data_IF_322748324025
#
_entry.id   IF_322748324025
#
_cell.length_a   1.000
_cell.length_b   1.000
_cell.length_c   1.000
_cell.angle_alpha   90.00
_cell.angle_beta   90.00
_cell.angle_gamma   90.00
#
_symmetry.space_group_name_H-M   'P 1'
#
loop_
_entity.id
_entity.type
_entity.pdbx_description
1 polymer ?
#
# COMPACT_ATOMS: atom_id res chain seq x y z
N UNK A 1 -17.98 4.94 24.43
CA UNK A 1 -18.67 5.36 23.75
C UNK A 1 -17.93 5.89 22.59
N UNK A 2 -18.20 5.45 21.37
CA UNK A 2 -17.78 6.55 20.06
C UNK A 2 -18.40 7.67 19.93
N UNK A 3 -17.06 8.45 19.64
CA UNK A 3 -17.46 10.10 19.46
C UNK A 3 -18.14 10.06 18.27
N UNK A 4 -19.44 10.88 18.02
CA UNK A 4 -20.05 10.92 16.84
C UNK A 4 -19.44 11.72 15.71
N UNK A 5 -18.61 12.66 16.23
CA UNK A 5 -17.60 13.69 15.59
C UNK A 5 -16.18 13.43 15.79
N UNK A 6 -15.47 13.41 14.85
CA UNK A 6 -14.56 13.68 14.68
C UNK A 6 -13.37 14.78 15.36
N UNK A 7 -12.37 14.52 16.54
CA UNK A 7 -11.77 15.21 16.93
C UNK A 7 -10.96 16.24 15.98
N UNK A 8 -10.39 17.53 16.05
CA UNK A 8 -9.25 18.26 15.34
C UNK A 8 -8.25 17.66 14.80
N UNK A 9 -7.94 16.72 15.95
CA UNK A 9 -6.52 15.93 15.33
C UNK A 9 -6.72 14.90 14.46
N UNK A 10 -7.94 14.30 14.53
CA UNK A 10 -8.14 13.15 13.65
C UNK A 10 -8.28 13.70 12.02
N UNK A 11 -9.14 15.00 12.04
CA UNK A 11 -8.95 15.81 10.47
C UNK A 11 -7.53 15.83 10.64
N UNK A 12 -7.03 16.40 10.80
CA UNK A 12 -5.51 16.59 10.59
C UNK A 12 -4.60 15.45 10.36
N UNK A 13 -4.55 14.03 11.05
CA UNK A 13 -4.08 13.23 10.49
C UNK A 13 -4.17 12.73 9.34
N UNK A 14 -6.15 12.87 8.47
CA UNK A 14 -6.34 12.53 7.63
C UNK A 14 -5.58 13.06 6.61
N UNK A 15 -6.16 14.49 6.71
CA UNK A 15 -5.24 15.68 5.47
C UNK A 15 -3.96 15.18 5.21
N UNK A 16 -3.28 14.59 6.47
CA UNK A 16 -1.91 14.55 5.57
C UNK A 16 -2.15 12.86 4.65
N UNK A 17 -2.56 11.94 5.14
CA UNK A 17 -3.01 10.51 4.31
C UNK A 17 -3.37 11.20 2.83
N UNK A 18 -5.00 12.35 3.00
CA UNK A 18 -5.62 12.97 1.86
C UNK A 18 -4.90 13.06 0.78
N UNK A 19 -3.12 14.35 1.12
CA UNK A 19 -2.42 14.95 0.40
C UNK A 19 -1.66 13.74 -0.01
N UNK A 20 -1.40 13.11 0.50
CA UNK A 20 -0.15 11.89 0.63
C UNK A 20 -0.79 11.03 -0.68
N UNK A 21 -2.14 10.72 -0.72
CA UNK A 21 -2.71 9.71 -1.95
C UNK A 21 -3.09 10.54 -2.86
N UNK A 22 -3.33 12.08 -2.64
CA UNK A 22 -3.67 12.91 -4.16
C UNK A 22 -2.69 12.90 -4.87
N UNK A 23 -1.12 13.20 -4.31
CA UNK A 23 0.29 13.53 -4.69
C UNK A 23 0.51 11.86 -5.54
N UNK A 24 0.36 11.15 -4.64
CA UNK A 24 0.91 9.93 -5.30
C UNK A 24 -0.33 9.14 -6.54
N UNK A 25 -0.97 9.66 -6.62
CA UNK A 25 -2.35 9.02 -7.42
C UNK A 25 -1.94 9.81 -8.88
N UNK A 26 -1.50 11.59 -8.93
CA UNK A 26 -0.98 11.72 -10.15
C UNK A 26 0.18 11.19 -10.03
N UNK A 27 0.84 11.28 -9.79
CA UNK A 27 2.20 10.40 -9.68
C UNK A 27 1.87 9.15 -10.28
N UNK A 28 1.39 8.32 -10.33
CA UNK A 28 0.82 7.16 -10.66
C UNK A 28 0.31 6.85 -12.28
N UNK A 29 -0.52 7.94 -12.24
CA UNK A 29 -0.88 8.42 -13.47
C UNK A 29 0.29 8.73 -14.75
N UNK A 30 1.07 9.73 -14.21
CA UNK A 30 2.01 10.19 -15.21
C UNK A 30 3.25 8.53 -15.06
N UNK A 31 3.49 8.02 -14.39
CA UNK A 31 4.36 6.75 -14.57
C UNK A 31 3.44 5.88 -15.60
N UNK A 32 2.19 5.62 -15.39
CA UNK A 32 1.76 4.47 -16.58
C UNK A 32 1.52 5.47 -17.92
N UNK A 33 1.61 6.72 -18.14
CA UNK A 33 2.10 7.43 -19.64
C UNK A 33 3.56 7.51 -19.83
N UNK A 34 4.15 7.19 -18.70
CA UNK A 34 5.54 7.32 -19.25
C UNK A 34 6.33 5.67 -19.64
N UNK A 35 5.94 4.70 -18.66
CA UNK A 35 6.33 3.26 -18.89
C UNK A 35 5.66 2.28 -19.03
N UNK A 36 5.72 1.19 -19.53
CA UNK A 36 4.52 0.16 -19.48
C UNK A 36 3.83 -0.28 -18.29
N UNK A 37 2.54 -0.41 -18.48
CA UNK A 37 2.28 -1.20 -17.46
C UNK A 37 2.43 -2.61 -16.57
N UNK A 38 3.24 -2.93 -17.62
CA UNK A 38 3.99 -4.44 -16.99
C UNK A 38 5.18 -3.85 -15.91
N UNK A 39 6.28 -2.66 -16.39
CA UNK A 39 6.97 -2.62 -15.73
C UNK A 39 6.66 -1.41 -14.16
N UNK A 40 5.69 -0.87 -14.73
CA UNK A 40 5.11 -0.01 -13.35
C UNK A 40 4.66 -1.27 -12.21
N UNK A 41 3.97 -2.34 -12.59
CA UNK A 41 3.15 -3.07 -11.72
C UNK A 41 5.35 -3.82 -11.01
N UNK A 42 5.88 -4.22 -11.92
CA UNK A 42 6.82 -5.12 -11.25
C UNK A 42 7.72 -4.33 -10.31
N UNK A 43 7.73 -2.78 -10.43
CA UNK A 43 8.05 -1.77 -9.56
C UNK A 43 7.25 -1.82 -8.12
N UNK A 44 5.62 -1.95 -7.97
CA UNK A 44 4.93 -1.50 -7.20
C UNK A 44 5.04 -3.38 -6.80
N UNK A 45 5.78 -4.65 -7.14
CA UNK A 45 5.93 -5.45 -6.27
C UNK A 45 6.59 -5.34 -4.91
N UNK A 46 7.82 -4.52 -4.86
CA UNK A 46 8.60 -4.52 -3.77
C UNK A 46 7.41 -3.76 -2.62
N UNK A 47 6.37 -3.55 -2.95
CA UNK A 47 5.84 -2.58 -1.50
C UNK A 47 5.29 -3.50 -0.19
N UNK A 48 5.26 -4.70 -0.61
CA UNK A 48 5.31 -5.63 0.82
C UNK A 48 6.43 -5.51 1.63
N UNK A 49 7.33 -5.09 1.24
CA UNK A 49 8.77 -5.21 1.83
C UNK A 49 8.98 -3.98 2.26
N UNK A 50 8.61 -3.10 1.46
CA UNK A 50 8.99 -1.37 2.09
C UNK A 50 8.22 -0.97 2.89
N UNK A 51 6.22 -1.42 2.96
CA UNK A 51 5.89 -1.77 4.15
C UNK A 51 5.99 -2.43 5.11
N UNK A 52 6.96 -3.73 5.28
CA UNK A 52 7.30 -4.11 6.20
C UNK A 52 8.55 -3.38 6.75
N UNK A 53 9.29 -2.93 6.38
CA UNK A 53 10.78 -1.70 6.35
C UNK A 53 9.73 -0.66 7.24
N UNK A 54 8.58 -0.17 6.50
CA UNK A 54 8.06 1.17 7.26
C UNK A 54 7.34 0.67 8.85
N UNK A 55 6.61 -0.42 9.02
CA UNK A 55 6.29 -0.76 9.90
C UNK A 55 7.63 -0.76 10.91
N UNK A 56 8.47 -1.58 10.63
CA UNK A 56 9.60 -1.76 11.50
C UNK A 56 10.44 -0.68 11.76
N UNK A 57 10.39 0.21 10.68
CA UNK A 57 11.38 1.30 11.55
C UNK A 57 10.08 2.42 11.96
N UNK A 58 9.27 2.65 12.05
CA UNK A 58 8.55 3.48 12.44
C UNK A 58 7.28 3.07 13.79
N UNK A 59 7.28 1.92 13.86
CA UNK A 59 7.02 1.42 14.78
C UNK A 59 7.42 0.13 16.06
N UNK A 60 7.89 0.41 17.00
CA UNK A 60 8.74 -0.31 18.04
C UNK A 60 8.39 -1.41 18.46
N UNK A 61 6.72 -1.54 18.61
CA UNK A 61 6.04 -3.12 19.00
C UNK A 61 5.78 -3.35 17.48
N UNK A 62 5.73 -3.12 16.52
CA UNK A 62 6.07 -4.40 15.80
C UNK A 62 7.42 -4.90 15.60
N UNK A 63 7.29 -6.48 15.52
CA UNK A 63 9.02 -7.04 15.32
C UNK A 63 7.92 -8.09 14.54
N UNK A 64 9.28 -8.50 13.77
CA UNK A 64 8.70 -9.02 12.74
C UNK A 64 10.07 -10.78 12.76
N UNK A 65 9.23 -11.98 12.77
CA UNK A 65 10.33 -13.37 12.77
C UNK A 65 11.31 -13.17 11.01
N UNK A 66 12.08 -13.73 11.09
CA UNK A 66 12.69 -14.09 9.76
C UNK A 66 12.39 -14.50 8.85
N UNK A 67 11.59 -15.42 9.01
CA UNK A 67 10.21 -16.00 7.85
C UNK A 67 9.70 -15.30 7.21
N UNK A 68 9.31 -14.44 8.52
CA UNK A 68 8.45 -13.44 7.36
C UNK A 68 8.86 -12.74 6.49
N UNK A 69 10.20 -11.99 6.83
CA UNK A 69 11.00 -11.19 5.85
C UNK A 69 11.32 -12.31 5.18
N UNK A 70 11.71 -13.62 4.90
CA UNK A 70 12.19 -14.85 3.64
C UNK A 70 10.86 -14.75 2.88
N UNK A 71 9.92 -14.49 3.42
CA UNK A 71 8.13 -14.87 2.92
C UNK A 71 7.95 -13.64 1.94
N UNK A 72 8.18 -12.57 2.24
CA UNK A 72 8.33 -10.83 1.89
C UNK A 72 9.68 -10.81 0.37
N UNK A 73 10.28 -10.92 0.69
CA UNK A 73 11.58 -11.42 -0.22
C UNK A 73 10.92 -12.19 -1.61
N UNK A 74 10.91 -13.42 -0.94
CA UNK A 74 10.57 -14.60 -2.08
C UNK A 74 8.74 -14.37 -2.87
N UNK A 75 7.73 -13.72 -1.84
CA UNK A 75 6.70 -13.02 -2.67
C UNK A 75 7.07 -11.82 -3.84
N UNK A 76 8.20 -11.00 -3.35
CA UNK A 76 8.40 -10.31 -4.53
C UNK A 76 9.04 -10.64 -5.54
N UNK A 77 9.38 -11.40 -4.94
CA UNK A 77 10.26 -12.34 -6.70
C UNK A 77 9.60 -12.81 -7.31
N UNK A 78 8.30 -13.39 -6.62
CA UNK A 78 7.21 -14.26 -7.54
C UNK A 78 6.46 -13.37 -8.27
N UNK A 79 6.43 -12.06 -7.59
CA UNK A 79 5.29 -10.80 -8.54
C UNK A 79 6.27 -10.20 -9.65
N UNK A 80 7.58 -9.92 -9.37
CA UNK A 80 8.53 -9.80 -10.54
C UNK A 80 8.57 -10.41 -11.39
N UNK A 81 8.39 -12.04 -11.50
CA UNK A 81 8.59 -13.11 -12.39
C UNK A 81 6.95 -12.98 -13.01
N UNK A 82 5.87 -13.12 -12.16
CA UNK A 82 4.33 -13.36 -13.07
C UNK A 82 4.58 -11.29 -13.66
N UNK A 83 4.87 -10.27 -13.41
CA UNK A 83 4.34 -9.37 -14.25
C UNK A 83 5.78 -9.26 -15.42
N UNK A 84 7.02 -9.35 -15.03
CA UNK A 84 8.07 -9.67 -16.19
C UNK A 84 7.61 -10.37 -17.14
N UNK A 85 7.04 -11.61 -16.92
CA UNK A 85 7.03 -12.44 -17.86
C UNK A 85 5.37 -12.25 -18.69
N UNK A 86 4.92 -11.12 -18.69
CA UNK A 86 3.68 -10.76 -18.89
C UNK A 86 4.03 -9.77 -20.01
N UNK A 87 5.36 -9.05 -20.34
CA UNK A 87 6.08 -8.09 -20.77
C UNK A 87 6.97 -8.57 -21.21
N UNK A 88 7.71 -9.19 -21.28
CA UNK A 88 9.06 -9.72 -22.46
C UNK A 88 9.22 -8.96 -23.42
N UNK A 89 8.57 -7.95 -24.12
CA UNK A 89 8.16 -7.50 -25.77
C UNK A 89 8.98 -6.07 -25.26
N UNK A 90 9.48 -4.81 -24.20
CA UNK A 90 10.04 -4.11 -24.11
C UNK A 90 10.63 -3.54 -22.69
N UNK A 91 11.71 -3.73 -22.57
CA UNK A 91 11.66 -3.31 -20.76
C UNK A 91 12.78 -1.88 -21.09
N UNK A 92 12.78 -0.87 -22.19
CA UNK A 92 13.81 0.56 -21.85
C UNK A 92 12.97 1.11 -21.26
N UNK A 93 13.40 1.20 -19.85
CA UNK A 93 13.31 1.76 -18.79
C UNK A 93 14.31 3.11 -18.72
N UNK A 94 13.56 4.28 -19.06
CA UNK A 94 14.43 5.62 -18.48
C UNK A 94 14.84 5.58 -17.24
N UNK A 95 15.82 6.53 -16.38
CA UNK A 95 16.08 6.35 -15.13
C UNK A 95 15.99 7.14 -14.61
N UNK A 96 14.72 8.64 -15.00
CA UNK A 96 14.12 9.15 -14.32
C UNK A 96 12.74 8.71 -14.21
N UNK A 97 11.78 7.96 -14.79
CA UNK A 97 10.43 7.78 -14.69
C UNK A 97 10.89 6.27 -13.38
N UNK A 98 11.98 5.70 -13.51
CA UNK A 98 12.53 4.66 -12.56
C UNK A 98 12.18 5.18 -10.89
N UNK A 99 13.48 6.34 -10.99
CA UNK A 99 13.48 7.20 -9.98
C UNK A 99 12.06 7.53 -9.03
N UNK A 100 11.37 8.06 -10.11
CA UNK A 100 10.02 8.78 -9.48
C UNK A 100 8.79 7.45 -9.24
N UNK A 101 9.03 6.23 -9.78
CA UNK A 101 8.38 4.82 -9.52
C UNK A 101 8.87 4.38 -7.93
N UNK A 102 10.34 4.09 -7.56
CA UNK A 102 10.82 3.80 -6.25
C UNK A 102 10.11 5.27 -5.13
N UNK A 103 10.14 6.40 -5.63
CA UNK A 103 9.59 7.38 -4.21
C UNK A 103 7.78 6.92 -4.46
N UNK A 104 7.06 6.55 -5.78
CA UNK A 104 5.73 6.49 -5.26
C UNK A 104 5.37 4.94 -4.63
N UNK A 105 5.69 3.92 -4.92
CA UNK A 105 6.10 2.85 -4.08
C UNK A 105 6.30 3.04 -2.65
N UNK A 106 7.62 3.96 -1.96
CA UNK A 106 7.67 4.28 -0.56
C UNK A 106 6.78 5.42 -0.67
N UNK A 107 6.16 6.01 -0.80
CA UNK A 107 4.95 6.70 -0.62
C UNK A 107 3.82 5.99 -0.03
N UNK A 108 3.75 4.87 -1.43
CA UNK A 108 2.48 4.13 -0.99
C UNK A 108 2.25 3.24 0.53
N UNK A 109 4.08 2.92 0.58
CA UNK A 109 4.05 2.36 1.65
C UNK A 109 3.72 2.77 3.18
N UNK A 110 4.58 4.12 3.10
CA UNK A 110 4.64 4.90 4.43
C UNK A 110 3.14 5.04 4.78
N UNK A 111 2.50 5.87 3.59
CA UNK A 111 0.69 6.02 3.65
C UNK A 111 -0.02 5.15 4.30
N UNK A 112 0.23 3.81 3.81
CA UNK A 112 -0.87 2.54 3.92
C UNK A 112 0.02 2.22 5.24
N UNK A 113 1.05 2.07 5.99
CA UNK A 113 1.02 1.92 7.38
C UNK A 113 0.58 3.23 8.39
N UNK A 114 0.84 4.60 8.24
CA UNK A 114 0.17 5.23 8.77
C UNK A 114 -1.82 5.15 8.92
N UNK A 115 -2.03 5.16 7.80
CA UNK A 115 -3.22 5.20 7.53
C UNK A 115 -4.12 4.23 8.12
N UNK A 116 -3.71 2.69 8.34
CA UNK A 116 -3.83 1.94 9.19
C UNK A 116 -3.91 1.94 10.73
N UNK A 117 -2.77 3.03 10.93
CA UNK A 117 -2.76 3.41 12.68
C UNK A 117 -3.60 4.24 12.97
N UNK A 118 -3.60 5.19 11.94
CA UNK A 118 -5.11 6.10 12.38
C UNK A 118 -6.11 5.59 12.31
N UNK A 119 -7.21 4.62 11.44
CA UNK A 119 -7.59 3.47 11.81
C UNK A 119 -7.80 2.59 13.11
N UNK A 120 -6.87 2.26 13.49
CA UNK A 120 -7.00 1.22 14.79
C UNK A 120 -6.69 2.29 15.35
N UNK A 121 -6.02 3.42 15.87
CA UNK A 121 -6.28 3.76 17.20
C UNK A 121 -7.42 5.08 17.05
N UNK A 122 -8.22 5.55 16.42
CA UNK A 122 -9.16 6.61 15.93
C UNK A 122 -10.49 5.71 17.01
N UNK A 123 -10.88 6.84 17.58
CA UNK A 123 -11.75 6.69 18.46
C UNK A 123 -13.37 6.83 17.91
N UNK A 124 -13.32 7.41 16.67
CA UNK A 124 -14.46 7.69 15.75
C UNK A 124 -14.59 6.45 15.22
N UNK A 125 -16.10 6.11 14.80
CA UNK A 125 -16.31 5.19 13.85
C UNK A 125 -15.65 4.81 12.44
N UNK A 126 -15.36 3.83 11.91
CA UNK A 126 -15.01 3.63 10.14
C UNK A 126 -14.96 4.35 9.37
N UNK A 127 -16.51 4.33 9.15
CA UNK A 127 -17.00 5.26 8.63
C UNK A 127 -17.24 7.18 8.42
N UNK A 128 -17.05 7.41 9.27
CA UNK A 128 -16.44 8.38 10.30
C UNK A 128 -15.39 8.57 9.13
N UNK A 129 -14.05 8.43 9.33
CA UNK A 129 -12.78 8.20 9.25
C UNK A 129 -12.55 8.03 7.98
N UNK A 130 -13.39 7.17 7.17
CA UNK A 130 -13.62 7.30 5.80
C UNK A 130 -13.88 8.77 5.31
N UNK A 131 -15.23 9.19 5.63
CA UNK A 131 -15.56 10.18 5.03
C UNK A 131 -14.77 11.29 5.35
N UNK A 132 -14.44 11.57 6.66
CA UNK A 132 -13.23 12.70 6.81
C UNK A 132 -11.70 12.06 5.54
N UNK A 133 -11.37 11.36 5.26
CA UNK A 133 -10.21 10.89 4.48
C UNK A 133 -10.79 11.13 2.97
N UNK A 134 -12.11 10.78 2.29
CA UNK A 134 -12.77 10.81 1.21
C UNK A 134 -13.01 12.15 0.88
N UNK A 135 -13.45 12.70 1.72
CA UNK A 135 -14.00 14.47 1.32
C UNK A 135 -12.54 15.26 1.47
N UNK A 136 -11.78 15.16 2.48
CA UNK A 136 -10.19 15.68 2.00
C UNK A 136 -9.67 15.45 0.72
N UNK A 137 -9.31 13.88 0.23
CA UNK A 137 -9.28 13.22 -0.95
C UNK A 137 -9.67 14.04 -2.07
N UNK A 138 -11.28 13.79 -2.07
CA UNK A 138 -11.78 15.30 -3.13
C UNK A 138 -11.49 16.51 -3.18
N UNK A 139 -11.41 16.75 -2.06
CA UNK A 139 -10.42 18.74 -2.31
C UNK A 139 -9.71 18.68 -2.74
N UNK A 140 -8.94 18.41 -2.62
CA UNK A 140 -7.29 17.75 -2.86
C UNK A 140 -6.92 18.01 -4.48
N UNK A 141 -8.14 16.46 -4.65
CA UNK A 141 -7.99 16.39 -6.40
C UNK A 141 -8.54 17.04 -7.07
N UNK A 142 -9.86 17.58 -6.40
CA UNK A 142 -10.01 18.91 -6.76
C UNK A 142 -9.75 20.11 -7.43
N UNK A 143 -8.52 20.56 -6.26
CA UNK A 143 -7.59 21.49 -6.48
C UNK A 143 -6.49 21.38 -7.54
N UNK A 144 -5.80 20.45 -7.55
CA UNK A 144 -5.16 19.48 -8.38
C UNK A 144 -5.37 19.36 -10.24
N UNK A 145 -6.72 19.51 -10.00
CA UNK A 145 -7.81 20.12 -11.47
C UNK A 145 -7.76 21.19 -12.05
N UNK A 146 -7.96 22.11 -11.20
CA UNK A 146 -8.07 23.89 -11.20
C UNK A 146 -6.73 24.12 -11.31
N UNK A 147 -5.98 24.13 -10.35
CA UNK A 147 -4.18 24.19 -10.70
C UNK A 147 -3.56 23.56 -12.13
N UNK A 148 -4.06 23.06 -12.81
CA UNK A 148 -3.64 22.44 -13.88
C UNK A 148 -2.16 21.11 -13.44
N UNK A 149 -1.74 20.68 -12.44
CA UNK A 149 -1.40 19.66 -12.01
C UNK A 149 -1.63 18.17 -11.96
N UNK A 150 -2.03 18.36 -13.31
CA UNK A 150 -2.63 16.88 -13.69
C UNK A 150 -1.58 16.62 -14.79
N UNK A 151 -1.38 15.02 -14.18
CA UNK A 151 -0.53 13.98 -15.10
C UNK A 151 -0.69 14.09 -16.66
N UNK A 152 -2.09 13.90 -16.74
CA UNK A 152 -2.87 13.63 -18.20
C UNK A 152 -3.45 14.64 -19.27
N UNK A 153 -3.02 16.23 -18.60
CA UNK A 153 -3.18 16.98 -19.11
C UNK A 153 -4.71 17.44 -19.49
N UNK A 154 -4.86 18.99 -19.20
CA UNK A 154 -6.85 19.65 -19.06
C UNK A 154 -6.77 19.67 -20.45
N UNK A 155 -6.95 18.62 -21.27
CA UNK A 155 -7.95 18.88 -22.39
C UNK A 155 -9.72 18.60 -22.67
N UNK A 156 -9.96 17.85 -21.86
CA UNK A 156 -11.61 17.30 -21.56
C UNK A 156 -11.68 17.74 -20.42
N UNK A 157 -13.68 17.87 -20.34
CA UNK A 157 -14.41 18.96 -19.36
C UNK A 157 -13.85 17.91 -17.91
N UNK A 158 -14.34 18.09 -17.12
CA UNK A 158 -14.41 17.68 -15.92
C UNK A 158 -15.12 16.63 -16.00
N UNK A 159 -16.36 16.67 -16.37
CA UNK A 159 -17.50 15.51 -16.76
C UNK A 159 -17.54 14.80 -17.95
N UNK A 160 -16.02 14.93 -18.82
CA UNK A 160 -16.26 14.43 -20.28
C UNK A 160 -15.94 12.90 -19.68
N UNK A 161 -16.77 11.86 -20.20
CA UNK A 161 -16.29 10.30 -20.26
C UNK A 161 -17.65 9.90 -19.06
N UNK A 162 -17.84 10.67 -18.32
CA UNK A 162 -19.16 10.20 -17.09
C UNK A 162 -20.62 9.83 -18.19
N UNK A 163 -20.60 9.76 -19.18
CA UNK A 163 -21.99 9.14 -19.91
C UNK A 163 -21.67 7.85 -20.34
N UNK A 164 -20.45 7.47 -20.31
CA UNK A 164 -20.31 5.97 -20.71
C UNK A 164 -20.29 5.02 -19.19
N UNK A 165 -21.37 4.25 -19.72
CA UNK A 165 -21.73 3.04 -18.46
C UNK A 165 -20.18 2.46 -17.54
N UNK A 166 -19.73 1.86 -18.29
CA UNK A 166 -18.78 1.44 -18.03
C UNK A 166 -17.37 2.27 -17.23
N UNK A 167 -17.63 3.44 -17.68
CA UNK A 167 -16.91 4.28 -16.47
C UNK A 167 -17.39 4.74 -15.49
N UNK A 168 -19.16 4.24 -15.30
CA UNK A 168 -19.53 4.77 -13.88
C UNK A 168 -19.26 3.29 -13.10
N UNK A 169 -19.24 2.23 -14.06
CA UNK A 169 -19.03 1.03 -13.45
C UNK A 169 -17.76 0.78 -12.33
N UNK A 170 -16.55 1.45 -13.52
CA UNK A 170 -15.47 1.48 -12.55
C UNK A 170 -15.51 2.44 -11.36
N UNK A 171 -16.14 3.48 -11.64
CA UNK A 171 -16.17 4.15 -10.17
C UNK A 171 -16.58 3.78 -9.27
N UNK A 172 -17.65 2.67 -9.19
CA UNK A 172 -19.06 2.35 -8.32
C UNK A 172 -17.61 1.07 -7.84
N UNK A 173 -17.07 0.32 -8.57
CA UNK A 173 -16.20 -0.44 -8.09
C UNK A 173 -15.07 -0.28 -7.23
N UNK A 174 -14.25 0.70 -7.76
CA UNK A 174 -13.11 1.81 -7.16
C UNK A 174 -13.42 2.30 -5.59
N UNK A 175 -15.32 2.63 -5.07
CA UNK A 175 -15.60 2.91 -4.29
C UNK A 175 -15.96 1.96 -3.36
N UNK A 176 -16.12 0.62 -4.08
CA UNK A 176 -16.05 -0.26 -2.81
C UNK A 176 -14.97 -0.31 -2.37
N UNK A 177 -13.86 -0.94 -3.62
CA UNK A 177 -12.37 -1.09 -2.95
C UNK A 177 -11.83 -0.42 -2.39
N UNK A 178 -12.12 0.66 -1.90
CA UNK A 178 -11.62 1.79 -1.09
C UNK A 178 -12.45 1.76 0.18
N UNK A 179 -13.40 1.24 0.21
CA UNK A 179 -14.31 0.63 1.71
C UNK A 179 -13.46 -0.81 2.09
N UNK A 180 -13.37 -1.74 1.46
CA UNK A 180 -12.97 -2.88 1.74
C UNK A 180 -11.57 -3.01 1.91
N UNK A 181 -10.58 -1.75 1.42
CA UNK A 181 -9.22 -2.01 2.08
C UNK A 181 -8.87 -0.68 3.06
N UNK A 182 -10.32 -0.41 3.64
CA UNK A 182 -10.40 0.40 5.07
C UNK A 182 -10.52 -0.83 6.04
N UNK A 183 -11.55 -1.75 5.76
CA UNK A 183 -12.07 -2.59 6.39
C UNK A 183 -10.69 -3.45 6.48
N UNK A 184 -9.89 -3.79 5.71
CA UNK A 184 -8.72 -4.55 5.96
C UNK A 184 -7.87 -3.54 6.63
N UNK A 185 -7.35 -2.28 6.73
CA UNK A 185 -6.25 -1.81 7.58
C UNK A 185 -6.98 -1.33 9.33
N UNK A 186 -8.58 -1.25 9.26
CA UNK A 186 -9.04 -1.38 10.61
C UNK A 186 -9.17 -2.64 11.49
N UNK A 187 -9.30 -3.65 10.91
CA UNK A 187 -9.37 -5.44 11.53
C UNK A 187 -7.99 -5.99 11.09
N UNK A 188 -7.26 -5.58 10.16
CA UNK A 188 -6.07 -6.42 9.82
C UNK A 188 -4.77 -5.50 9.92
N UNK A 189 -4.03 -5.58 9.11
CA UNK A 189 -2.50 -4.40 9.23
C UNK A 189 -2.37 -3.88 7.80
N UNK A 190 -1.11 -3.13 7.12
CA UNK A 190 -1.36 -2.84 6.13
C UNK A 190 -0.25 -4.11 5.29
N UNK A 191 0.46 -5.00 5.82
CA UNK A 191 1.01 -6.13 5.04
C UNK A 191 -0.26 -7.32 4.53
N UNK A 192 -1.17 -7.52 5.32
CA UNK A 192 -2.06 -7.97 4.46
C UNK A 192 -2.87 -7.55 3.91
N UNK A 193 -3.08 -6.03 3.66
CA UNK A 193 -3.49 -5.34 2.44
C UNK A 193 -2.30 -5.91 1.28
N UNK A 194 -1.33 -5.88 1.60
CA UNK A 194 -0.29 -6.07 0.68
C UNK A 194 -0.16 -7.48 -0.18
N UNK A 195 -0.94 -8.42 1.24
CA UNK A 195 -1.00 -10.07 0.42
C UNK A 195 -1.92 -10.12 -0.09
N UNK A 196 -2.95 -9.43 0.19
CA UNK A 196 -4.25 -9.58 -0.89
C UNK A 196 -4.38 -8.62 -2.20
N UNK A 197 -3.61 -7.69 -2.41
CA UNK A 197 -3.15 -7.39 -3.74
C UNK A 197 -2.09 -7.78 -4.32
N UNK A 198 -1.56 -8.73 -3.84
CA UNK A 198 -0.48 -10.14 -4.52
C UNK A 198 -1.50 -11.16 -4.87
N UNK A 199 -2.44 -11.58 -3.88
CA UNK A 199 -3.02 -12.70 -4.72
C UNK A 199 -4.18 -12.10 -5.58
N UNK A 200 -4.26 -10.82 -5.91
CA UNK A 200 -5.73 -10.08 -6.81
C UNK A 200 -4.54 -10.25 -7.98
N UNK A 201 -3.33 -10.08 -8.01
CA UNK A 201 -2.40 -10.22 -9.15
C UNK A 201 -2.41 -11.64 -9.96
N UNK A 202 -2.30 -12.50 -9.09
CA UNK A 202 -2.64 -13.91 -9.78
C UNK A 202 -4.28 -14.26 -10.16
N UNK A 203 -5.33 -13.23 -9.34
CA UNK A 203 -6.95 -13.99 -10.14
C UNK A 203 -6.64 -12.82 -11.35
N UNK A 204 -6.03 -11.99 -11.91
CA UNK A 204 -6.05 -11.17 -12.54
C UNK A 204 -5.45 -11.74 -13.91
N UNK A 205 -4.57 -12.32 -13.61
CA UNK A 205 -4.03 -13.67 -14.77
C UNK A 205 -4.81 -14.63 -15.01
N UNK A 206 -5.59 -14.75 -14.43
CA UNK A 206 -6.42 -16.33 -14.84
C UNK A 206 -7.52 -15.46 -15.78
N UNK A 207 -8.00 -14.30 -15.27
CA UNK A 207 -9.16 -13.43 -16.04
C UNK A 207 -8.37 -12.93 -17.29
N UNK A 208 -6.98 -12.69 -17.05
CA UNK A 208 -6.51 -11.99 -18.52
C UNK A 208 -6.48 -13.29 -19.78
N UNK A 209 -6.19 -14.42 -19.29
CA UNK A 209 -6.42 -15.60 -20.08
C UNK A 209 -7.76 -16.44 -20.44
N UNK A 210 -8.72 -15.82 -19.37
CA UNK A 210 -9.97 -16.49 -19.87
C UNK A 210 -11.05 -15.27 -21.00
N UNK A 211 -10.54 -13.65 -20.53
CA UNK A 211 -11.45 -13.13 -21.32
C UNK A 211 -10.55 -12.29 -22.29
N UNK A 212 -9.57 -12.14 -22.64
CA UNK A 212 -8.87 -11.70 -23.64
C UNK A 212 -7.71 -12.67 -24.59
N UNK A 213 -7.83 -13.89 -23.75
CA UNK A 213 -7.54 -15.01 -24.64
C UNK A 213 -5.91 -14.98 -24.69
N UNK A 214 -5.22 -14.34 -23.97
CA UNK A 214 -3.61 -14.06 -23.99
C UNK A 214 -3.10 -15.54 -23.72
N UNK A 215 -1.86 -15.29 -24.14
CA UNK A 215 -1.08 -17.14 -24.06
C UNK A 215 -0.76 -17.26 -22.21
N UNK A 216 -1.05 -18.18 -22.00
CA UNK A 216 -0.77 -18.51 -20.69
C UNK A 216 1.39 -18.58 -20.82
N UNK A 217 1.99 -17.92 -20.27
CA UNK A 217 3.70 -17.96 -19.78
C UNK A 217 3.72 -19.05 -18.94
N UNK A 218 4.74 -20.21 -19.12
CA UNK A 218 4.99 -20.93 -18.38
C UNK A 218 5.67 -20.40 -17.08
N UNK A 219 6.32 -18.77 -16.58
CA UNK A 219 7.15 -18.45 -16.17
C UNK A 219 5.99 -17.44 -15.55
N UNK A 220 4.73 -16.67 -16.06
CA UNK A 220 3.95 -16.11 -15.13
C UNK A 220 3.08 -17.05 -14.32
N UNK A 221 3.17 -18.76 -14.93
CA UNK A 221 2.20 -19.57 -13.97
C UNK A 221 3.29 -19.54 -13.13
N UNK A 222 4.37 -19.93 -12.76
CA UNK A 222 5.24 -20.32 -11.61
C UNK A 222 5.33 -18.87 -10.60
N UNK A 223 5.37 -18.27 -11.38
CA UNK A 223 5.08 -16.65 -10.65
C UNK A 223 3.94 -16.53 -9.73
N UNK A 224 2.88 -17.15 -10.33
CA UNK A 224 1.63 -17.19 -9.38
C UNK A 224 2.07 -18.29 -8.40
N UNK A 225 2.13 -19.26 -8.73
CA UNK A 225 2.46 -20.21 -7.77
C UNK A 225 3.34 -19.93 -7.06
N UNK A 226 4.43 -19.77 -7.02
CA UNK A 226 5.36 -18.83 -6.01
C UNK A 226 4.55 -17.61 -5.24
N UNK A 227 3.91 -16.79 -5.42
CA UNK A 227 3.07 -16.31 -4.48
C UNK A 227 1.67 -16.45 -4.09
N UNK A 228 0.97 -17.69 -4.51
CA UNK A 228 0.00 -18.67 -3.30
C UNK A 228 0.98 -19.18 -2.75
N UNK A 229 1.78 -20.02 -2.87
CA UNK A 229 2.77 -20.84 -1.61
C UNK A 229 2.92 -19.57 -0.88
N UNK A 230 3.51 -18.38 -0.88
CA UNK A 230 3.92 -17.94 -0.11
C UNK A 230 3.21 -16.96 0.44
N UNK A 231 2.04 -17.14 0.37
CA UNK A 231 1.48 -16.61 1.00
C UNK A 231 0.42 -17.16 1.80
N UNK A 232 0.04 -18.81 1.55
CA UNK A 232 -0.12 -19.80 2.36
C UNK A 232 1.03 -19.68 3.70
N UNK A 233 1.98 -19.68 3.41
CA UNK A 233 3.56 -20.13 4.12
C UNK A 233 3.02 -18.81 5.09
N UNK A 234 3.11 -17.49 4.52
CA UNK A 234 2.83 -16.79 5.69
C UNK A 234 1.66 -16.54 6.38
N UNK A 235 0.43 -17.11 6.20
CA UNK A 235 -1.06 -16.99 7.22
C UNK A 235 -0.61 -18.47 8.44
N UNK A 236 -0.02 -19.35 7.36
CA UNK A 236 -0.04 -20.42 8.27
C UNK A 236 0.84 -21.09 9.05
N UNK A 237 2.07 -20.44 8.74
CA UNK A 237 3.37 -20.73 9.39
C UNK A 237 3.83 -19.48 10.46
N UNK A 238 3.80 -18.22 9.24
CA UNK A 238 5.16 -17.18 9.80
C UNK A 238 4.45 -16.52 10.64
N UNK A 239 2.96 -16.08 10.41
CA UNK A 239 1.93 -15.30 11.97
C UNK A 239 1.89 -16.32 12.67
N UNK A 240 1.51 -17.56 12.84
CA UNK A 240 1.39 -18.01 14.40
C UNK A 240 2.84 -18.14 14.59
N UNK A 241 3.91 -18.49 14.22
CA UNK A 241 5.02 -18.32 14.59
C UNK A 241 5.50 -16.78 15.65
N UNK A 242 4.92 -16.19 14.78
CA UNK A 242 5.42 -14.69 15.41
C UNK A 242 4.27 -14.46 16.26
N UNK A 243 3.13 -14.60 16.86
CA UNK A 243 2.60 -14.77 17.65
C UNK A 243 3.01 -15.66 18.99
N UNK A 244 3.26 -16.72 18.67
CA UNK A 244 3.70 -17.47 19.58
C UNK A 244 5.17 -16.98 20.52
N UNK A 245 6.14 -16.38 19.41
CA UNK A 245 7.25 -15.36 20.19
C UNK A 245 6.94 -14.24 20.76
N UNK A 246 6.09 -13.53 20.60
CA UNK A 246 5.51 -12.29 20.79
C UNK A 246 4.73 -12.90 22.56
N UNK A 247 3.89 -13.86 22.79
CA UNK A 247 3.50 -14.39 24.09
C UNK A 247 4.75 -15.08 24.55
N UNK A 248 5.75 -15.50 24.14
CA UNK A 248 6.74 -15.80 24.69
C UNK A 248 7.38 -14.93 25.67
N UNK A 249 7.59 -13.80 24.45
CA UNK A 249 8.70 -12.49 25.20
C UNK A 249 7.91 -11.43 25.62
N UNK A 250 6.54 -11.64 26.12
CA UNK A 250 6.14 -10.97 27.21
C UNK A 250 5.91 -12.15 28.76
N UNK A 251 6.00 -13.01 28.78
CA UNK A 251 6.49 -14.28 29.70
C UNK A 251 7.92 -14.23 30.80
N UNK A 252 8.69 -13.34 29.38
CA UNK A 252 10.23 -13.40 29.96
C UNK A 252 10.69 -11.67 30.48
N UNK A 253 11.25 -11.57 32.23
CA UNK A 253 11.62 -10.61 31.90
C UNK A 253 12.16 -9.81 31.26
N UNK A 254 12.43 -8.37 31.37
CA UNK A 254 12.54 -7.24 30.55
C UNK A 254 14.21 -7.41 30.49
N UNK A 255 14.88 -8.10 29.81
CA UNK A 255 16.23 -8.45 29.03
C UNK A 255 16.54 -7.17 28.45
N UNK A 256 17.55 -6.48 28.83
CA UNK A 256 17.98 -5.34 28.09
C UNK A 256 18.16 -4.94 26.09
N UNK A 257 17.19 -4.35 26.08
CA UNK A 257 17.04 -3.76 24.55
C UNK A 257 18.48 -3.10 23.75
N UNK A 258 19.31 -3.96 22.96
CA UNK A 258 20.50 -3.87 22.66
C UNK A 258 20.31 -2.33 22.11
N UNK A 259 21.47 -1.67 22.77
CA UNK A 259 21.78 0.13 21.98
C UNK A 259 21.67 0.32 20.54
N UNK A 260 22.32 -0.48 19.71
CA UNK A 260 22.58 -0.67 18.55
C UNK A 260 21.11 -0.53 17.44
N UNK A 261 20.31 -0.89 18.51
CA UNK A 261 18.53 -0.77 17.57
C UNK A 261 18.19 0.04 17.84
N UNK A 262 18.14 0.52 18.92
CA UNK A 262 17.50 2.49 19.45
C UNK A 262 18.28 3.12 18.80
N UNK A 263 19.83 3.53 18.54
CA UNK A 263 20.83 4.17 17.92
C UNK A 263 20.13 4.20 15.92
N UNK A 264 20.15 2.85 15.68
CA UNK A 264 19.68 3.23 14.24
C UNK A 264 18.22 3.73 13.99
N UNK A 265 16.90 3.76 15.28
CA UNK A 265 15.71 3.93 15.11
C UNK A 265 15.86 5.87 14.79
N UNK A 266 16.84 5.77 15.98
CA UNK A 266 16.95 7.64 16.05
C UNK A 266 17.44 8.31 15.08
N UNK A 267 18.18 7.61 14.10
CA UNK A 267 18.76 7.98 13.12
C UNK A 267 17.78 8.62 11.84
N UNK A 268 17.05 7.76 11.94
CA UNK A 268 16.28 7.80 10.49
C UNK A 268 14.84 8.22 10.85
N UNK A 269 14.73 8.32 12.57
CA UNK A 269 12.99 8.45 13.09
C UNK A 269 13.31 9.84 12.97
N UNK A 270 14.33 10.64 13.04
CA UNK A 270 14.24 12.33 13.43
C UNK A 270 13.94 13.31 12.26
N UNK A 271 14.31 12.76 11.21
CA UNK A 271 14.12 13.42 9.95
C UNK A 271 12.56 13.68 8.99
N UNK A 272 11.95 12.52 9.07
CA UNK A 272 10.59 12.46 8.82
C UNK A 272 9.89 11.60 9.47
N UNK A 273 9.62 10.89 10.69
CA UNK A 273 8.87 10.70 11.59
C UNK A 273 8.52 11.48 12.51
N UNK A 274 8.97 12.77 12.98
CA UNK A 274 8.66 13.53 14.11
C UNK A 274 7.32 14.35 13.57
N UNK A 275 7.02 14.53 12.55
CA UNK A 275 6.05 15.05 11.88
C UNK A 275 4.70 14.21 12.03
N UNK A 276 5.36 13.01 11.52
CA UNK A 276 4.15 11.62 11.21
C UNK A 276 3.52 11.34 12.35
N UNK A 277 4.60 10.48 13.37
CA UNK A 277 4.70 9.86 14.47
C UNK A 277 3.87 11.22 15.85
N UNK A 278 4.01 12.20 15.90
CA UNK A 278 4.02 12.64 16.83
C UNK A 278 2.18 13.16 16.93
N UNK A 279 1.91 13.20 15.74
CA UNK A 279 0.26 13.08 15.31
C UNK A 279 -0.52 12.26 15.76
N UNK A 280 0.16 10.93 15.51
CA UNK A 280 0.06 9.32 15.28
C UNK A 280 0.07 8.94 17.01
N UNK A 281 0.79 9.36 17.75
CA UNK A 281 0.99 8.95 19.15
C UNK A 281 0.45 9.38 20.12
N UNK A 282 -0.64 10.89 20.04
CA UNK A 282 -1.53 11.07 20.31
C UNK A 282 -3.04 11.47 19.84
N UNK A 283 -3.52 10.43 18.52
CA UNK A 283 -4.64 10.13 18.23
C UNK A 283 -5.38 8.52 18.94
#
# INVERSE_FOLDING_TARGET
SERMLPSLKVILSYTICAMAYAINNQLAMYLLTSMSTGVFQMGKSAAPILTALTMWIFYEDEKFNKLQGVCFIVLTLGLVTLFGAQNSGSMAVQDLPLAWLIISVSVTAVTSVYNARVLQRGACSMHMQNMCLYSQGFVFNLIMYFTGINATGNSSGFFDGYSNVFVLFVLLSQSFMGLAISAVYKYGDAIIKCLAASLQACVLLVLDVMLFKYHFSLAAMTGAGVVIATTYIYFAVALPMLKQEQEEAMLKPPEGQSMCTKAMRAATGVTFGAALAGTAAYV
#
